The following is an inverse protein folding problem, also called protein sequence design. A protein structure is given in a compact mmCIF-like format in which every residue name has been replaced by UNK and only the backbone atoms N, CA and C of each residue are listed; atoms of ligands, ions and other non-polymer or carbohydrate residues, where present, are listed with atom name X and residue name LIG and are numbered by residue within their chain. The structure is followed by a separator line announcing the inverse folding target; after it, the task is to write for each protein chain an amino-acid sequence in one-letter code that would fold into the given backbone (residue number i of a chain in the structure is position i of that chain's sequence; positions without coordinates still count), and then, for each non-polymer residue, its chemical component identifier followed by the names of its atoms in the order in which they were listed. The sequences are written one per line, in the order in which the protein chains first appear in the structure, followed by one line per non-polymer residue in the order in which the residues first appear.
data_IF_906949063689
#
_entry.id   IF_906949063689
#
_cell.length_a   1.000
_cell.length_b   1.000
_cell.length_c   1.000
_cell.angle_alpha   90.00
_cell.angle_beta   90.00
_cell.angle_gamma   90.00
#
_symmetry.space_group_name_H-M   'P 1'
#
loop_
_entity.id
_entity.type
_entity.pdbx_description
1 polymer ?
#
# COMPACT_ATOMS: atom_id res chain seq x y z
N UNK A 1 -2.57 -9.10 -4.49
CA UNK A 1 -2.90 -9.79 -3.40
C UNK A 1 -3.08 -9.15 -2.31
N UNK A 2 -3.92 -9.51 -1.27
CA UNK A 2 -3.86 -8.63 0.37
C UNK A 2 -4.13 -9.76 1.43
N UNK A 3 -3.27 -10.02 1.72
CA UNK A 3 -3.00 -10.41 3.08
C UNK A 3 -3.37 -9.64 4.42
N UNK A 4 -4.28 -9.83 5.57
CA UNK A 4 -4.67 -8.89 6.58
C UNK A 4 -4.18 -9.76 8.00
N UNK A 5 -3.68 -9.88 8.73
CA UNK A 5 -4.02 -10.55 10.10
C UNK A 5 -3.82 -9.58 11.28
N UNK A 6 -4.64 -9.41 11.94
CA UNK A 6 -5.30 -7.96 12.69
C UNK A 6 -4.86 -6.57 12.08
N UNK A 7 -3.72 -5.73 13.17
CA UNK A 7 -3.52 -4.59 12.07
C UNK A 7 -2.20 -5.29 11.03
N UNK A 8 -1.47 -6.15 11.10
CA UNK A 8 -0.59 -6.65 10.19
C UNK A 8 -1.36 -6.50 8.32
N UNK A 9 -0.86 -5.71 7.77
CA UNK A 9 -0.72 -6.31 6.00
C UNK A 9 0.37 -6.47 5.60
N UNK A 10 -0.46 -7.07 4.47
CA UNK A 10 0.79 -7.59 3.50
C UNK A 10 0.15 -7.56 2.33
N UNK A 11 0.75 -6.62 1.37
CA UNK A 11 0.32 -6.12 -0.19
C UNK A 11 0.78 -7.09 -1.16
N UNK A 12 0.66 -8.17 -1.94
CA UNK A 12 1.45 -7.98 -3.32
C UNK A 12 0.53 -7.61 -4.76
N UNK A 13 1.35 -7.12 -5.85
CA UNK A 13 0.96 -6.20 -6.78
C UNK A 13 1.46 -6.82 -7.91
N UNK A 14 0.85 -6.72 -8.86
CA UNK A 14 1.18 -7.32 -10.59
C UNK A 14 2.36 -5.91 -10.82
N UNK A 15 2.57 -4.88 -10.16
CA UNK A 15 3.77 -3.71 -11.08
C UNK A 15 4.62 -4.17 -11.52
N UNK A 16 5.37 -3.64 -12.91
CA UNK A 16 6.51 -4.11 -13.50
C UNK A 16 7.28 -3.10 -13.26
N UNK A 17 7.43 -2.08 -12.53
CA UNK A 17 8.77 -1.24 -12.16
C UNK A 17 9.41 -1.91 -10.94
N UNK A 18 10.26 -1.03 -10.70
CA UNK A 18 11.61 -1.11 -9.76
C UNK A 18 10.39 -1.86 -8.37
N UNK A 19 10.09 -0.77 -8.08
CA UNK A 19 8.85 -0.88 -6.79
C UNK A 19 7.39 -1.01 -6.94
N UNK A 20 6.79 -1.19 -6.17
CA UNK A 20 5.22 -1.07 -5.83
C UNK A 20 4.80 -2.91 -6.08
N UNK A 21 6.22 -3.64 -5.82
CA UNK A 21 5.69 -4.80 -5.83
C UNK A 21 4.80 -5.75 -4.67
N UNK A 22 5.76 -5.33 -3.49
CA UNK A 22 5.16 -6.18 -2.29
C UNK A 22 5.26 -5.28 -1.05
N UNK A 23 4.14 -5.01 -0.55
CA UNK A 23 4.22 -4.26 0.57
C UNK A 23 4.08 -5.03 2.57
N UNK A 24 4.49 -4.68 3.05
CA UNK A 24 4.34 -4.94 4.68
C UNK A 24 4.13 -3.64 5.52
N UNK A 25 3.16 -3.94 6.24
CA UNK A 25 3.25 -3.45 6.70
C UNK A 25 1.94 -3.03 7.94
N UNK A 26 1.35 -1.80 8.62
CA UNK A 26 0.12 -1.47 9.65
C UNK A 26 -0.86 -0.90 8.86
N UNK A 27 -2.10 -1.39 9.05
CA UNK A 27 -3.60 -0.50 9.75
C UNK A 27 -3.73 -0.07 10.82
N UNK A 28 -3.37 1.57 11.18
CA UNK A 28 -3.77 1.79 12.33
C UNK A 28 -5.88 2.25 12.58
N UNK A 29 -5.33 2.30 14.14
CA UNK A 29 -7.20 2.78 14.23
C UNK A 29 -8.10 3.85 12.97
N UNK A 30 -7.27 5.05 12.39
CA UNK A 30 -7.67 6.14 11.79
C UNK A 30 -7.75 5.27 10.68
N UNK A 31 -7.31 4.12 10.14
CA UNK A 31 -7.65 2.99 8.74
C UNK A 31 -6.52 3.54 7.39
N UNK A 32 -6.27 3.89 8.18
CA UNK A 32 -4.09 5.20 7.45
C UNK A 32 -3.29 3.48 7.30
N UNK A 33 -2.57 3.49 6.49
CA UNK A 33 -2.11 2.44 6.22
C UNK A 33 -0.54 2.66 6.47
N UNK A 34 0.53 2.52 6.96
CA UNK A 34 1.84 2.74 7.23
C UNK A 34 2.68 1.61 6.49
N UNK A 35 2.83 1.65 5.10
CA UNK A 35 3.62 0.15 3.95
C UNK A 35 4.92 0.69 3.98
N UNK A 36 6.04 -0.71 3.92
CA UNK A 36 7.02 -0.64 3.36
C UNK A 36 7.91 -1.41 2.05
N UNK A 37 7.50 -0.85 1.33
CA UNK A 37 8.57 -1.47 -0.40
C UNK A 37 9.60 -2.51 0.56
N UNK A 38 8.90 -3.65 0.16
CA UNK A 38 10.24 -4.53 0.61
C UNK A 38 11.72 -4.79 -0.65
N UNK A 39 10.84 -4.21 -2.00
CA UNK A 39 12.55 -3.83 -2.69
C UNK A 39 13.22 -3.32 -2.57
N UNK A 40 12.46 -1.77 -2.50
CA UNK A 40 13.03 -0.60 -2.21
C UNK A 40 13.44 0.00 -1.00
N UNK A 41 12.77 -0.35 0.31
CA UNK A 41 12.46 -0.33 1.80
C UNK A 41 11.84 1.46 1.67
N UNK A 42 11.00 1.30 0.63
CA UNK A 42 10.45 3.05 0.53
C UNK A 42 9.20 3.22 1.58
N UNK A 43 9.38 4.05 2.39
CA UNK A 43 7.53 4.19 2.93
C UNK A 43 6.49 4.38 1.96
N UNK A 44 5.63 4.06 2.30
CA UNK A 44 4.35 4.19 1.32
C UNK A 44 2.94 4.27 2.17
N UNK A 45 2.20 4.78 2.20
CA UNK A 45 1.04 5.27 2.48
C UNK A 45 -0.92 5.42 1.66
N UNK A 46 -1.73 5.48 2.63
CA UNK A 46 -2.90 5.72 1.88
C UNK A 46 -3.46 7.22 2.16
N UNK A 47 -2.55 8.10 2.78
CA UNK A 47 -2.70 9.57 3.72
C UNK A 47 -3.59 10.34 2.41
N UNK A 48 -3.37 9.94 1.12
CA UNK A 48 -3.72 10.90 0.42
C UNK A 48 -4.61 11.06 -0.80
N UNK A 49 -5.70 9.49 -0.44
CA UNK A 49 -6.55 8.92 -1.49
C UNK A 49 -7.31 8.10 -1.00
N UNK A 50 -8.65 8.33 -0.82
CA UNK A 50 -9.77 7.13 -0.09
C UNK A 50 -9.33 5.81 -0.64
N UNK A 51 -9.42 4.71 0.75
CA UNK A 51 -9.31 2.96 0.16
C UNK A 51 -11.18 3.22 0.27
N UNK A 52 -11.86 2.41 -0.89
CA UNK A 52 -13.07 1.91 -0.61
C UNK A 52 -12.99 0.61 -1.13
N UNK A 53 -13.92 -0.01 -0.70
CA UNK A 53 -14.63 -1.19 -0.87
C UNK A 53 -13.70 -2.31 -2.08
N UNK A 54 -13.61 -1.54 -3.32
CA UNK A 54 -13.02 -2.52 -4.20
C UNK A 54 -11.82 -1.80 -4.55
N UNK A 55 -11.19 -1.18 -3.92
CA UNK A 55 -9.53 -0.38 -4.24
C UNK A 55 -8.90 -0.05 -3.22
N UNK A 56 -7.91 0.14 -3.81
CA UNK A 56 -6.72 0.89 -2.51
C UNK A 56 -5.92 1.96 -3.47
N UNK A 57 -5.46 2.72 -2.56
CA UNK A 57 -4.33 3.64 -3.79
C UNK A 57 -3.35 4.03 -2.22
N UNK A 58 -1.93 3.73 -2.97
CA UNK A 58 -0.84 3.51 -2.29
C UNK A 58 -0.09 4.40 -2.50
N UNK A 59 0.32 5.64 -1.84
CA UNK A 59 1.06 6.33 -2.47
C UNK A 59 2.97 6.58 -1.26
N UNK A 60 3.57 7.31 -1.96
CA UNK A 60 4.81 7.30 -1.87
C UNK A 60 5.03 8.24 -0.84
N UNK A 61 5.43 7.75 0.36
CA UNK A 61 5.38 8.94 1.35
C UNK A 61 6.65 9.55 0.96
N UNK A 62 7.81 9.06 0.80
CA UNK A 62 9.24 9.82 0.64
C UNK A 62 9.22 10.59 -0.37
N UNK A 63 8.58 10.48 -1.65
CA UNK A 63 8.70 11.23 -2.42
C UNK A 63 7.20 12.03 -2.75
N UNK A 64 7.14 12.77 -1.64
CA UNK A 64 5.83 13.51 -1.71
C UNK A 64 4.55 13.37 -1.94
N UNK A 65 4.18 12.10 -1.98
CA UNK A 65 3.03 11.61 -2.73
C UNK A 65 2.75 11.50 -4.03
N UNK A 66 4.03 11.60 -4.54
CA UNK A 66 4.09 11.78 -6.29
C UNK A 66 3.63 10.44 -6.84
N UNK A 67 3.74 9.60 -6.79
CA UNK A 67 4.19 8.03 -7.37
C UNK A 67 2.94 7.02 -6.19
N UNK A 68 2.11 6.74 -7.56
CA UNK A 68 0.64 5.62 -6.73
C UNK A 68 0.11 4.58 -7.49
N UNK A 69 0.47 3.61 -6.44
CA UNK A 69 0.33 2.21 -6.72
C UNK A 69 -1.32 1.86 -6.55
N UNK A 70 -2.23 1.79 -7.64
CA UNK A 70 -3.68 1.18 -7.31
C UNK A 70 -3.71 -0.14 -7.22
N UNK A 71 -4.26 -0.82 -6.20
CA UNK A 71 -4.68 -2.39 -5.84
C UNK A 71 -6.08 -2.23 -6.25
N UNK A 72 -6.92 -3.27 -6.93
CA UNK A 72 -8.33 -3.97 -7.17
C UNK A 72 -8.05 -4.71 -5.99
N UNK A 73 -9.41 -4.94 -5.58
CA UNK A 73 -9.49 -5.17 -4.47
C UNK A 73 -10.75 -6.81 -4.89
N UNK A 74 -10.55 -8.21 -5.81
CA UNK A 74 -11.42 -8.81 -6.26
C UNK A 74 -11.79 -9.90 -5.09
N UNK A 75 -13.04 -10.57 -4.88
CA UNK A 75 -13.26 -11.56 -3.80
C UNK A 75 -12.69 -12.63 -4.96
#
# INVERSE_FOLDING_TARGET
MVYQNGSEIRITTTATQRYGKSFVGKIFANRQMRLIDQTTGELWTTFKGPAFSTQIDIYDYVNNFTALDRLVLKR
#
